data_IF_420352690750
#
_entry.id   IF_420352690750
#
_cell.length_a   1.000
_cell.length_b   1.000
_cell.length_c   1.000
_cell.angle_alpha   90.00
_cell.angle_beta   90.00
_cell.angle_gamma   90.00
#
_symmetry.space_group_name_H-M   'P 1'
#
loop_
_entity.id
_entity.type
_entity.pdbx_description
1 polymer ?
#
# COMPACT_ATOMS: atom_id res chain seq x y z
N UNK A 1 5.15 19.40 18.37
CA UNK A 1 4.00 20.01 17.94
C UNK A 1 2.69 18.98 16.84
N UNK A 2 1.67 19.23 17.11
CA UNK A 2 0.83 18.25 16.63
C UNK A 2 0.22 19.30 15.20
N UNK A 3 0.11 18.45 13.97
CA UNK A 3 0.02 18.99 12.93
C UNK A 3 -1.25 18.31 12.49
N UNK A 4 -2.22 18.91 11.96
CA UNK A 4 -3.48 18.94 11.36
C UNK A 4 -3.21 18.75 9.82
N UNK A 5 -3.11 17.49 9.13
CA UNK A 5 -3.20 17.62 7.53
C UNK A 5 -4.26 17.99 7.23
N UNK A 6 -4.50 18.85 6.10
CA UNK A 6 -5.49 18.98 5.18
C UNK A 6 -5.43 18.11 4.17
N UNK A 7 -7.00 17.88 3.16
CA UNK A 7 -7.08 17.12 2.24
C UNK A 7 -6.40 17.66 1.19
N UNK A 8 -6.59 19.28 1.22
CA UNK A 8 -6.66 20.36 -0.17
C UNK A 8 -5.56 20.23 -0.77
N UNK A 9 -4.29 19.77 -0.34
CA UNK A 9 -3.49 19.76 -1.82
C UNK A 9 -2.66 17.81 -1.52
N UNK A 10 -3.70 16.98 -1.16
CA UNK A 10 -3.13 15.55 -1.16
C UNK A 10 -3.65 15.03 -2.68
N UNK A 11 -2.67 14.45 -3.53
CA UNK A 11 -2.76 14.36 -5.40
C UNK A 11 -2.69 12.97 -4.98
N UNK A 12 -3.53 12.39 -5.96
CA UNK A 12 -3.20 11.40 -6.53
C UNK A 12 -2.68 10.82 -7.11
N UNK A 13 -1.27 10.34 -7.57
CA UNK A 13 -0.43 9.63 -8.37
C UNK A 13 -0.91 8.33 -8.84
N UNK A 14 -1.50 8.38 -10.48
CA UNK A 14 -1.70 7.36 -11.10
C UNK A 14 -0.65 6.18 -10.90
N UNK A 15 -0.94 4.75 -10.43
CA UNK A 15 0.25 3.47 -10.92
C UNK A 15 0.45 3.43 -12.23
N UNK A 16 1.84 3.36 -12.57
CA UNK A 16 2.67 3.01 -13.45
C UNK A 16 2.37 2.03 -14.69
N UNK A 17 1.15 0.82 -14.30
CA UNK A 17 0.34 -0.09 -14.76
C UNK A 17 -1.02 0.43 -14.91
N UNK A 18 -1.35 1.85 -14.64
CA UNK A 18 -2.65 2.54 -14.51
C UNK A 18 -3.89 1.04 -13.95
N UNK A 19 -3.69 0.54 -12.66
CA UNK A 19 -4.41 0.00 -12.46
C UNK A 19 -5.05 0.58 -10.81
N UNK A 20 -4.18 1.43 -10.38
CA UNK A 20 -4.72 2.32 -9.79
C UNK A 20 -4.33 3.69 -9.60
N UNK A 21 -4.31 4.47 -8.38
CA UNK A 21 -3.77 5.41 -7.55
C UNK A 21 -3.30 5.48 -6.21
N UNK A 22 -2.18 6.48 -5.89
CA UNK A 22 -1.70 6.41 -4.31
C UNK A 22 -1.68 7.82 -4.33
N UNK A 23 -2.27 8.47 -3.36
CA UNK A 23 -1.91 9.56 -2.26
C UNK A 23 -1.57 9.02 -1.07
N UNK A 24 -0.33 10.17 -0.90
CA UNK A 24 0.57 10.16 0.03
C UNK A 24 0.09 11.43 0.90
N UNK A 25 -0.52 10.54 2.40
CA UNK A 25 -0.63 11.61 3.51
C UNK A 25 0.70 12.19 4.10
N UNK A 26 1.62 11.50 4.48
CA UNK A 26 3.00 11.58 5.03
C UNK A 26 3.91 10.92 4.84
N UNK A 27 5.26 11.44 4.63
CA UNK A 27 6.43 10.57 4.59
C UNK A 27 7.37 11.55 5.74
N UNK A 28 8.55 10.36 6.28
CA UNK A 28 9.27 11.27 7.15
C UNK A 28 10.57 10.52 6.32
N UNK A 29 12.01 11.03 6.62
CA UNK A 29 12.32 12.68 6.91
C UNK A 29 11.61 13.56 5.93
N UNK A 30 11.75 13.11 4.62
CA UNK A 30 11.66 13.79 3.49
C UNK A 30 10.79 12.81 2.48
N UNK A 31 10.13 13.21 1.45
CA UNK A 31 9.12 12.28 0.11
C UNK A 31 10.05 11.64 -0.11
N UNK A 32 11.18 11.75 -0.74
CA UNK A 32 11.97 11.28 -1.64
C UNK A 32 13.14 10.12 -0.55
N UNK A 33 13.89 10.63 0.42
CA UNK A 33 14.52 9.52 1.22
C UNK A 33 13.76 9.18 2.27
N UNK A 34 12.33 9.31 2.13
CA UNK A 34 11.41 8.68 3.47
C UNK A 34 12.06 7.35 3.94
N UNK A 35 11.96 6.95 5.11
CA UNK A 35 12.34 6.09 5.84
C UNK A 35 10.31 5.48 6.31
N UNK A 36 9.53 5.75 6.73
CA UNK A 36 8.08 5.90 6.84
C UNK A 36 7.36 6.69 5.74
N UNK A 37 6.26 5.70 5.17
CA UNK A 37 5.36 6.40 4.15
C UNK A 37 3.83 5.85 4.96
N UNK A 38 2.97 6.96 4.48
CA UNK A 38 1.45 6.98 5.02
C UNK A 38 1.15 7.23 3.83
N UNK A 39 0.05 6.50 3.28
CA UNK A 39 -0.45 6.85 2.17
C UNK A 39 -2.09 5.90 1.76
N UNK A 40 -2.64 6.34 1.01
CA UNK A 40 -3.98 5.68 0.60
C UNK A 40 -3.97 5.20 -0.61
N UNK A 41 -3.62 3.92 -0.82
CA UNK A 41 -4.26 3.38 -2.61
C UNK A 41 -5.66 3.00 -2.82
N UNK A 42 -6.16 3.44 -4.44
CA UNK A 42 -7.08 2.60 -4.22
C UNK A 42 -6.77 1.95 -6.26
N UNK A 43 -7.27 0.67 -5.28
CA UNK A 43 -7.24 -0.66 -6.09
C UNK A 43 -8.42 -0.41 -7.73
N UNK A 44 -7.64 -0.23 -8.83
CA UNK A 44 -8.47 -0.03 -9.55
C UNK A 44 -9.40 -1.20 -10.25
N UNK A 45 -8.27 -2.29 -10.53
CA UNK A 45 -8.41 -3.72 -10.97
C UNK A 45 -7.05 -4.51 -10.42
N UNK A 46 -7.35 -5.43 -10.77
CA UNK A 46 -6.09 -6.41 -10.11
C UNK A 46 -4.67 -6.12 -10.90
N UNK A 47 -3.46 -6.25 -9.48
CA UNK A 47 -2.30 -5.36 -10.04
C UNK A 47 -1.42 -6.24 -9.14
N UNK A 48 -0.22 -6.13 -9.67
CA UNK A 48 0.98 -6.58 -8.85
C UNK A 48 1.28 -5.23 -8.06
N UNK A 49 1.82 -4.91 -6.72
CA UNK A 49 1.91 -4.23 -5.91
C UNK A 49 3.63 -4.39 -6.10
N UNK A 50 4.24 -2.75 -6.10
CA UNK A 50 5.81 -2.66 -6.17
C UNK A 50 6.06 -3.64 -5.05
N UNK A 51 7.27 -4.02 -5.73
CA UNK A 51 8.24 -4.47 -4.48
C UNK A 51 9.21 -3.01 -3.61
N UNK A 52 9.06 -3.39 -2.67
CA UNK A 52 9.60 -2.44 -1.57
C UNK A 52 10.55 -3.29 -0.35
N UNK A 53 11.47 -3.80 -1.35
CA UNK A 53 12.33 -4.92 -0.50
C UNK A 53 13.08 -4.50 1.47
N UNK A 54 13.30 -3.38 1.16
CA UNK A 54 13.70 -2.76 2.75
C UNK A 54 12.85 -2.04 3.38
N UNK A 55 11.55 -2.67 3.23
CA UNK A 55 10.36 -2.10 4.03
C UNK A 55 9.75 -3.15 4.94
N UNK A 56 8.85 -2.85 6.24
CA UNK A 56 8.12 -3.54 6.50
C UNK A 56 6.47 -2.51 6.15
N UNK A 57 5.35 -3.85 5.76
CA UNK A 57 3.70 -3.17 5.29
C UNK A 57 2.86 -3.38 6.27
N UNK A 58 2.56 -2.55 6.88
CA UNK A 58 1.12 -2.93 7.05
C UNK A 58 0.11 -2.22 6.64
N UNK A 59 -0.93 -2.92 6.06
CA UNK A 59 -2.02 -2.54 5.00
C UNK A 59 -3.58 -2.96 5.68
N UNK A 60 -4.56 -1.86 5.43
CA UNK A 60 -5.90 -2.38 5.91
C UNK A 60 -6.84 -1.80 4.50
N UNK A 61 -8.03 -2.54 4.18
CA UNK A 61 -8.94 -2.15 3.28
C UNK A 61 -9.79 -1.04 4.08
N UNK A 62 -9.93 -0.16 3.14
CA UNK A 62 -11.04 0.83 3.47
C UNK A 62 -12.55 0.88 3.12
N UNK A 63 -12.43 0.38 2.08
CA UNK A 63 -13.48 0.40 0.82
C UNK A 63 -14.41 -0.91 1.50
N UNK A 64 -13.92 -2.37 0.61
CA UNK A 64 -14.11 -3.17 -0.02
C UNK A 64 -12.71 -4.56 1.04
N UNK A 65 -13.59 -5.67 0.20
CA UNK A 65 -12.41 -6.72 0.56
C UNK A 65 -11.36 -6.67 -0.40
N UNK A 66 -10.45 -6.96 0.36
CA UNK A 66 -9.21 -7.31 -0.44
C UNK A 66 -8.80 -8.67 -0.41
N UNK A 67 -8.14 -9.14 -1.53
CA UNK A 67 -7.17 -10.45 -1.73
C UNK A 67 -5.60 -10.40 -2.05
N UNK A 68 -4.86 -10.65 -1.04
CA UNK A 68 -3.39 -10.57 -1.18
C UNK A 68 -2.84 -12.16 -2.26
N UNK A 69 -2.71 -11.99 -3.11
CA UNK A 69 -1.77 -13.19 -3.32
C UNK A 69 -0.02 -13.43 -3.38
N UNK A 70 0.49 -14.24 -2.77
CA UNK A 70 1.88 -13.98 -2.39
C UNK A 70 2.70 -15.14 -3.13
N UNK A 71 3.73 -14.82 -4.00
CA UNK A 71 4.23 -15.86 -4.80
C UNK A 71 5.21 -16.71 -4.40
N UNK A 72 5.44 -16.74 -2.81
CA UNK A 72 6.87 -16.92 -2.55
C UNK A 72 7.20 -18.44 -2.60
N UNK A 73 8.42 -18.76 -3.24
CA UNK A 73 8.87 -20.13 -3.56
C UNK A 73 8.78 -21.64 -2.94
N UNK A 74 7.34 -21.47 -2.35
CA UNK A 74 6.56 -22.75 -1.69
C UNK A 74 5.82 -23.31 -1.46
N UNK A 75 4.72 -22.30 -1.70
CA UNK A 75 3.26 -22.26 -1.77
C UNK A 75 2.59 -20.92 -1.25
N UNK A 76 2.13 -20.40 -3.09
CA UNK A 76 1.37 -19.03 -2.76
C UNK A 76 0.28 -19.21 -1.25
N UNK A 77 0.22 -17.99 -0.62
CA UNK A 77 -0.34 -17.69 0.45
C UNK A 77 -1.12 -16.28 0.14
N UNK A 78 -2.77 -17.18 0.48
CA UNK A 78 -3.54 -16.05 0.09
C UNK A 78 -4.33 -15.66 1.47
N UNK A 79 -3.87 -14.03 1.35
CA UNK A 79 -4.92 -13.72 2.27
C UNK A 79 -6.10 -13.01 1.68
N UNK A 80 -6.96 -12.95 2.89
CA UNK A 80 -8.27 -12.30 2.61
C UNK A 80 -9.16 -11.48 3.89
N UNK A 81 -9.00 -9.89 2.92
CA UNK A 81 -9.00 -9.24 4.18
C UNK A 81 -10.61 -8.47 3.77
N UNK A 82 -10.87 -8.32 5.20
CA UNK A 82 -12.37 -7.60 5.17
C UNK A 82 -11.80 -6.15 5.50
N UNK A 83 -12.63 -5.19 5.37
CA UNK A 83 -12.68 -4.03 5.98
C UNK A 83 -12.11 -3.57 7.13
N UNK A 84 -11.07 -2.50 7.40
CA UNK A 84 -10.86 -2.40 8.53
C UNK A 84 -9.24 -3.85 9.82
N UNK A 85 -9.57 -4.78 8.68
CA UNK A 85 -8.47 -6.26 8.95
C UNK A 85 -7.14 -5.62 8.66
N UNK A 86 -6.04 -6.04 9.54
CA UNK A 86 -4.86 -5.23 9.30
C UNK A 86 -3.78 -6.44 8.39
N UNK A 87 -3.69 -6.55 7.57
CA UNK A 87 -2.04 -7.36 7.19
C UNK A 87 -1.06 -6.51 7.33
N UNK A 88 0.11 -7.58 7.84
CA UNK A 88 1.62 -7.06 7.42
C UNK A 88 2.20 -8.02 6.88
N UNK A 89 3.64 -7.66 6.13
CA UNK A 89 4.31 -8.67 5.36
C UNK A 89 5.53 -7.83 4.92
N UNK A 90 6.21 -7.74 4.64
CA UNK A 90 7.80 -8.03 3.98
C UNK A 90 7.43 -7.45 2.33
N UNK A 91 7.90 -6.23 2.83
CA UNK A 91 7.57 -5.24 1.45
C UNK A 91 8.39 -6.14 0.20
N UNK A 92 9.80 -6.47 0.56
CA UNK A 92 9.87 -7.65 -0.75
C UNK A 92 9.19 -8.63 -1.15
N UNK A 93 8.44 -8.74 0.03
CA UNK A 93 7.33 -10.19 -0.63
C UNK A 93 5.83 -9.18 -1.44
N UNK A 94 6.48 -8.88 -2.92
CA UNK A 94 5.12 -7.84 -2.66
C UNK A 94 3.90 -8.67 -3.43
N UNK A 95 2.78 -8.67 -2.95
CA UNK A 95 1.78 -9.42 -3.12
C UNK A 95 1.27 -8.82 -4.51
N UNK A 96 0.27 -9.73 -5.44
CA UNK A 96 -0.83 -9.13 -6.27
C UNK A 96 -2.42 -9.04 -5.35
N UNK A 97 -3.02 -7.89 -5.86
CA UNK A 97 -3.99 -7.54 -5.41
C UNK A 97 -5.07 -7.88 -6.34
#
# INVERSE_FOLDING_TARGET
MLQHLSPSPLQDEPWANGAGTTTVLAAGPDAQAWRWRISIARVARAADFSNHADTLRQLTPLDGRLHLHFSNASAPAVLHLDRLQVARFDGGVAPRA
#
